data_IF_817954283479
#
_entry.id   IF_817954283479
#
_cell.length_a   1.000
_cell.length_b   1.000
_cell.length_c   1.000
_cell.angle_alpha   90.00
_cell.angle_beta   90.00
_cell.angle_gamma   90.00
#
_symmetry.space_group_name_H-M   'P 1'
#
loop_
_entity.id
_entity.type
_entity.pdbx_description
1 polymer ?
#
# COMPACT_ATOMS: atom_id res chain seq x y z
N UNK A 1 12.02 15.27 -76.27
CA UNK A 1 12.65 15.73 -75.45
C UNK A 1 11.96 14.66 -74.38
N UNK A 2 11.92 13.72 -73.48
CA UNK A 2 11.22 13.10 -72.79
C UNK A 2 11.48 13.15 -71.47
N UNK A 3 11.09 13.77 -70.77
CA UNK A 3 11.42 14.16 -68.94
C UNK A 3 10.66 13.13 -68.27
N UNK A 4 11.10 11.77 -67.88
CA UNK A 4 10.75 10.70 -66.85
C UNK A 4 10.41 11.46 -65.44
N UNK A 5 9.10 11.76 -65.28
CA UNK A 5 8.82 11.85 -64.00
C UNK A 5 9.14 10.52 -62.96
N UNK A 6 10.61 10.48 -62.32
CA UNK A 6 10.59 9.42 -61.12
C UNK A 6 9.62 9.46 -59.97
N UNK A 7 8.52 8.61 -59.65
CA UNK A 7 7.71 8.86 -58.37
C UNK A 7 8.42 8.35 -57.23
N UNK A 8 9.35 8.61 -56.25
CA UNK A 8 9.72 8.07 -55.45
C UNK A 8 8.81 7.62 -54.44
N UNK A 9 8.29 6.18 -54.05
CA UNK A 9 7.26 5.68 -53.30
C UNK A 9 8.38 5.86 -52.10
N UNK A 10 7.68 6.63 -50.91
CA UNK A 10 8.09 6.58 -49.46
C UNK A 10 7.17 5.06 -48.93
N UNK A 11 7.84 4.21 -48.62
CA UNK A 11 7.44 2.99 -47.78
C UNK A 11 7.27 3.59 -46.66
N UNK A 12 6.77 4.08 -45.83
CA UNK A 12 6.81 4.24 -44.67
C UNK A 12 6.44 2.87 -43.86
N UNK A 13 7.04 2.44 -43.29
CA UNK A 13 6.69 0.93 -42.71
C UNK A 13 6.75 1.15 -41.09
N UNK A 14 5.42 0.89 -41.00
CA UNK A 14 4.59 1.34 -39.87
C UNK A 14 5.09 0.20 -38.67
N UNK A 15 6.00 0.00 -38.03
CA UNK A 15 6.58 -0.94 -37.43
C UNK A 15 5.32 -0.62 -36.03
N UNK A 16 4.71 -1.99 -35.48
CA UNK A 16 3.81 -2.20 -34.79
C UNK A 16 4.43 -1.54 -33.23
N UNK A 17 4.37 -0.73 -32.56
CA UNK A 17 4.79 -0.03 -31.28
C UNK A 17 3.75 -1.15 -30.21
N UNK A 18 4.22 -2.26 -30.63
CA UNK A 18 4.00 -3.36 -29.17
C UNK A 18 3.61 -2.13 -27.66
N UNK A 19 2.76 -1.61 -27.46
CA UNK A 19 2.57 -0.91 -26.16
C UNK A 19 2.45 -2.69 -24.80
N UNK A 20 3.23 -2.42 -23.80
CA UNK A 20 3.08 -3.40 -22.93
C UNK A 20 1.67 -3.05 -22.36
N UNK A 21 0.75 -4.40 -22.22
CA UNK A 21 -0.14 -3.38 -21.68
C UNK A 21 -0.03 -3.60 -19.79
N UNK A 22 -0.69 -2.87 -19.34
CA UNK A 22 -0.58 -3.12 -17.97
C UNK A 22 -1.28 -4.20 -17.23
N UNK A 23 -0.48 -4.87 -16.42
CA UNK A 23 -0.94 -6.38 -16.16
C UNK A 23 -0.52 -6.31 -14.51
N UNK A 24 -1.38 -7.28 -13.67
CA UNK A 24 -1.13 -7.78 -12.66
C UNK A 24 -0.21 -9.09 -12.96
N UNK A 25 0.99 -9.19 -11.75
CA UNK A 25 1.74 -10.18 -12.20
C UNK A 25 1.53 -10.62 -10.58
N UNK A 26 1.55 -12.00 -10.47
CA UNK A 26 1.61 -12.65 -9.37
C UNK A 26 2.97 -13.36 -8.97
N UNK A 27 3.69 -12.98 -7.77
CA UNK A 27 5.06 -13.70 -7.22
C UNK A 27 4.98 -13.80 -6.17
N UNK A 28 6.12 -13.93 -5.89
CA UNK A 28 6.75 -14.90 -4.38
C UNK A 28 8.36 -14.85 -3.87
N UNK A 29 8.43 -14.57 -2.49
CA UNK A 29 9.52 -14.63 -2.04
C UNK A 29 9.83 -15.66 -0.86
N UNK A 30 10.84 -16.17 -0.95
CA UNK A 30 11.15 -17.24 0.36
C UNK A 30 11.77 -16.26 1.32
N UNK A 31 10.97 -16.46 2.53
CA UNK A 31 11.52 -15.59 3.43
C UNK A 31 12.32 -16.19 4.97
N UNK A 32 13.20 -15.97 4.92
CA UNK A 32 14.59 -17.00 6.15
C UNK A 32 13.47 -16.00 7.67
N UNK A 33 13.14 -14.85 7.59
CA UNK A 33 12.77 -14.65 9.13
C UNK A 33 11.15 -15.23 9.51
N UNK A 34 10.61 -15.67 8.16
CA UNK A 34 9.28 -16.26 8.37
C UNK A 34 9.59 -17.74 8.57
N UNK A 35 10.57 -18.28 7.64
CA UNK A 35 10.48 -19.93 7.42
C UNK A 35 9.42 -20.07 6.60
N UNK A 36 9.25 -18.99 5.81
CA UNK A 36 7.96 -19.60 4.72
C UNK A 36 8.11 -18.89 3.05
N UNK A 37 7.35 -19.49 2.43
CA UNK A 37 6.89 -18.49 0.92
C UNK A 37 5.71 -17.92 1.05
N UNK A 38 6.46 -16.41 0.82
CA UNK A 38 4.93 -15.37 0.96
C UNK A 38 5.21 -14.90 -0.68
N UNK A 39 3.91 -15.10 -0.75
CA UNK A 39 2.80 -14.22 -2.47
C UNK A 39 2.99 -12.71 -1.74
N UNK A 40 2.69 -12.33 -3.29
CA UNK A 40 2.04 -11.05 -3.85
C UNK A 40 1.95 -10.69 -4.68
N UNK A 41 0.61 -9.99 -5.04
CA UNK A 41 0.49 -9.06 -6.39
C UNK A 41 1.40 -7.92 -6.87
N UNK A 42 2.01 -7.75 -7.94
CA UNK A 42 2.32 -6.51 -8.33
C UNK A 42 0.98 -5.86 -9.81
N UNK A 43 0.72 -4.84 -9.76
CA UNK A 43 0.09 -3.99 -10.85
C UNK A 43 2.07 -3.35 -11.66
N UNK A 44 1.73 -3.57 -12.67
CA UNK A 44 2.55 -2.98 -13.43
C UNK A 44 2.60 -2.14 -14.45
N UNK A 45 2.54 -0.88 -14.49
CA UNK A 45 1.73 0.09 -15.89
C UNK A 45 1.96 -0.58 -16.65
N UNK A 46 1.30 0.06 -17.82
CA UNK A 46 1.36 -0.04 -19.12
C UNK A 46 2.99 0.76 -19.86
N UNK A 47 3.89 -0.26 -20.60
CA UNK A 47 5.14 0.38 -21.02
C UNK A 47 6.27 0.19 -19.79
N UNK A 48 5.53 -0.63 -19.13
CA UNK A 48 6.68 -1.24 -18.02
C UNK A 48 8.02 -2.09 -18.87
N UNK A 49 9.23 -1.64 -18.28
CA UNK A 49 10.23 -2.56 -18.62
C UNK A 49 11.52 -2.71 -17.74
N UNK A 50 11.47 -3.73 -17.62
CA UNK A 50 11.94 -4.74 -16.65
C UNK A 50 13.67 -4.05 -17.03
N UNK A 51 14.22 -3.59 -18.00
CA UNK A 51 15.71 -3.20 -17.90
C UNK A 51 16.04 -1.94 -17.44
N UNK A 52 15.20 -1.21 -17.08
CA UNK A 52 15.27 0.25 -16.83
C UNK A 52 15.18 0.17 -15.55
N UNK A 53 16.39 0.46 -14.48
CA UNK A 53 16.65 0.54 -13.94
C UNK A 53 16.46 1.97 -13.00
N UNK A 54 15.56 1.36 -11.65
CA UNK A 54 15.36 2.80 -11.28
C UNK A 54 14.22 3.68 -11.80
N UNK A 55 13.26 3.57 -12.20
CA UNK A 55 12.33 4.56 -12.75
C UNK A 55 10.94 4.51 -12.34
N UNK A 56 10.69 3.78 -11.61
CA UNK A 56 9.29 3.70 -11.03
C UNK A 56 9.61 4.10 -9.68
N UNK A 57 8.34 4.99 -8.92
CA UNK A 57 7.81 4.60 -7.49
C UNK A 57 6.91 3.78 -7.06
N UNK A 58 7.18 3.27 -5.87
CA UNK A 58 6.14 2.30 -5.58
C UNK A 58 4.96 2.49 -4.45
N UNK A 59 4.21 2.21 -4.65
CA UNK A 59 3.00 1.82 -3.34
C UNK A 59 2.84 0.55 -2.69
N UNK A 60 2.76 0.81 -1.45
CA UNK A 60 2.82 -0.74 -1.09
C UNK A 60 1.06 -1.03 -0.55
N UNK A 61 0.13 -1.71 -1.47
CA UNK A 61 -1.03 -1.67 -0.31
C UNK A 61 -1.57 -3.06 0.53
N UNK A 62 -1.66 -2.50 0.98
CA UNK A 62 -1.77 -3.71 2.56
C UNK A 62 -3.87 -4.31 2.61
N UNK A 63 -3.57 -5.55 2.62
CA UNK A 63 -4.81 -6.04 2.40
C UNK A 63 -5.15 -5.95 4.10
N UNK A 64 -6.87 -6.28 4.20
CA UNK A 64 -7.48 -6.67 5.56
C UNK A 64 -7.42 -7.85 6.38
N UNK A 65 -8.01 -8.29 7.76
CA UNK A 65 -7.80 -9.03 8.38
C UNK A 65 -9.01 -9.98 7.74
N UNK A 66 -8.35 -11.44 7.50
CA UNK A 66 -8.92 -12.48 6.16
C UNK A 66 -8.85 -12.26 5.23
N UNK A 67 -8.07 -10.95 4.83
CA UNK A 67 -8.23 -11.51 3.12
C UNK A 67 -6.47 -11.83 2.66
N UNK A 68 -6.27 -11.70 1.71
CA UNK A 68 -4.62 -12.38 0.80
C UNK A 68 -4.28 -11.22 0.17
N UNK A 69 -3.12 -11.62 -0.41
CA UNK A 69 -2.34 -10.94 -1.50
C UNK A 69 -3.22 -10.29 -2.76
N UNK A 70 -4.75 -11.43 -3.02
CA UNK A 70 -5.64 -10.91 -4.38
C UNK A 70 -6.09 -10.63 -4.05
N UNK A 71 -6.81 -9.88 -3.25
CA UNK A 71 -7.85 -9.33 -2.63
C UNK A 71 -8.47 -8.01 -3.20
N UNK A 72 -7.10 -7.15 -3.54
CA UNK A 72 -7.09 -5.99 -3.47
C UNK A 72 -7.16 -5.43 -5.34
N UNK A 73 -7.10 -7.10 -6.32
CA UNK A 73 -7.39 -7.37 -7.80
C UNK A 73 -8.92 -7.91 -7.47
N UNK A 74 -9.06 -8.75 -6.99
CA UNK A 74 -10.51 -9.99 -6.94
C UNK A 74 -11.62 -9.03 -6.71
N UNK A 75 -11.74 -8.37 -5.31
CA UNK A 75 -12.75 -7.60 -4.98
C UNK A 75 -12.80 -5.88 -4.29
N UNK A 76 -11.08 -5.60 -4.86
CA UNK A 76 -10.74 -3.85 -4.76
C UNK A 76 -11.05 -3.64 -6.29
N UNK A 77 -10.75 -4.59 -7.73
CA UNK A 77 -10.45 -4.08 -8.72
C UNK A 77 -9.23 -3.23 -8.85
N UNK A 78 -8.34 -3.34 -8.03
CA UNK A 78 -7.51 -1.71 -8.40
C UNK A 78 -6.99 -1.77 -9.63
N UNK A 79 -6.59 -2.83 -9.98
CA UNK A 79 -6.01 -2.75 -11.92
C UNK A 79 -6.76 -1.93 -12.66
N UNK A 80 -8.15 -2.21 -12.21
CA UNK A 80 -8.84 -1.82 -13.43
C UNK A 80 -9.09 0.30 -12.86
N UNK A 81 -9.26 0.08 -11.68
CA UNK A 81 -8.81 1.53 -11.42
C UNK A 81 -7.44 2.33 -11.72
N UNK A 82 -6.47 1.72 -11.30
CA UNK A 82 -5.02 1.79 -11.56
C UNK A 82 -5.15 2.68 -12.73
N UNK A 83 -5.26 1.49 -13.82
CA UNK A 83 -5.18 1.54 -15.52
C UNK A 83 -6.18 2.80 -16.30
N UNK A 84 -7.27 3.19 -15.51
CA UNK A 84 -8.33 4.10 -16.08
C UNK A 84 -7.64 5.45 -15.47
N UNK A 85 -7.25 5.73 -13.99
CA UNK A 85 -6.21 6.79 -13.27
C UNK A 85 -5.06 6.98 -14.29
N UNK A 86 -4.36 5.82 -14.58
CA UNK A 86 -3.04 6.19 -15.38
C UNK A 86 -3.56 6.82 -16.92
N UNK A 87 -4.55 6.51 -17.80
CA UNK A 87 -4.94 6.70 -18.65
C UNK A 87 -5.45 8.19 -18.78
N UNK A 88 -6.33 8.51 -17.70
CA UNK A 88 -6.93 10.00 -17.56
C UNK A 88 -5.66 10.69 -17.41
N UNK A 89 -4.38 10.22 -16.55
CA UNK A 89 -3.30 11.49 -16.09
C UNK A 89 -3.74 12.31 -14.78
N UNK A 90 -4.35 11.05 -14.12
CA UNK A 90 -4.92 11.47 -12.81
C UNK A 90 -3.50 10.94 -11.89
N UNK A 91 -3.04 9.79 -12.27
CA UNK A 91 -1.69 8.99 -11.89
C UNK A 91 -0.67 9.44 -12.81
N UNK A 92 0.96 9.31 -12.08
CA UNK A 92 1.92 9.17 -12.74
C UNK A 92 2.38 7.72 -13.03
N UNK A 93 2.97 7.20 -14.18
CA UNK A 93 3.09 5.54 -14.16
C UNK A 93 4.25 5.39 -12.60
N UNK A 94 3.76 4.11 -11.52
CA UNK A 94 4.12 3.87 -10.26
C UNK A 94 3.94 2.27 -10.18
N UNK A 95 4.87 1.58 -9.58
CA UNK A 95 4.22 0.27 -9.25
C UNK A 95 3.13 0.03 -8.31
N UNK A 96 2.37 -0.97 -7.40
CA UNK A 96 1.42 -1.33 -6.94
C UNK A 96 2.05 -2.18 -6.51
N UNK A 97 2.09 -2.63 -5.14
CA UNK A 97 3.04 -4.09 -4.79
C UNK A 97 1.35 -4.43 -3.61
N UNK A 98 1.18 -5.23 -3.74
CA UNK A 98 0.30 -5.89 -2.80
C UNK A 98 0.96 -7.25 -1.67
N UNK A 99 1.32 -6.97 -1.08
CA UNK A 99 2.07 -8.08 -0.07
C UNK A 99 1.08 -8.76 0.72
N UNK A 100 1.26 -10.11 0.58
CA UNK A 100 0.39 -11.49 1.48
C UNK A 100 0.45 -11.21 3.28
N UNK A 101 0.42 -11.04 4.04
CA UNK A 101 0.13 -10.91 5.58
C UNK A 101 -0.43 -12.47 5.84
N UNK A 102 -1.49 -12.77 5.43
CA UNK A 102 -2.01 -13.68 5.98
C UNK A 102 -3.28 -14.52 4.83
N UNK A 103 -4.33 -15.17 5.31
CA UNK A 103 -5.28 -15.76 4.88
C UNK A 103 -6.58 -15.38 5.87
N UNK A 104 -7.62 -16.13 5.48
CA UNK A 104 -9.55 -16.41 5.65
C UNK A 104 -9.06 -17.22 6.83
N UNK A 105 -8.16 -17.90 7.34
CA UNK A 105 -8.07 -19.07 8.69
C UNK A 105 -7.33 -18.11 9.48
N UNK A 106 -8.08 -17.37 9.82
CA UNK A 106 -7.13 -16.76 10.96
C UNK A 106 -6.44 -16.92 12.35
N UNK A 107 -7.80 -18.45 12.75
CA UNK A 107 -7.23 -19.04 13.37
C UNK A 107 -6.12 -20.36 13.63
N UNK A 108 -6.27 -20.68 12.31
CA UNK A 108 -4.73 -21.47 11.94
C UNK A 108 -3.80 -21.24 11.54
N UNK A 109 -3.73 -19.94 10.53
CA UNK A 109 -3.18 -18.98 9.70
C UNK A 109 -2.41 -17.63 10.26
N UNK A 110 -1.24 -17.41 10.07
CA UNK A 110 -0.81 -16.26 10.41
C UNK A 110 -1.32 -14.80 9.42
N UNK A 111 -1.82 -13.75 10.14
CA UNK A 111 -2.53 -12.91 9.29
C UNK A 111 -2.02 -11.63 10.41
N UNK A 112 -0.84 -10.42 9.93
CA UNK A 112 -0.85 -9.49 10.28
C UNK A 112 0.44 -9.21 10.04
N UNK A 113 0.54 -7.34 9.91
CA UNK A 113 1.87 -6.77 9.57
C UNK A 113 2.76 -6.75 10.45
N UNK A 114 2.39 -6.93 12.01
CA UNK A 114 3.52 -6.45 13.06
C UNK A 114 4.34 -7.37 13.28
N UNK A 115 5.40 -7.34 14.85
CA UNK A 115 5.76 -8.55 14.45
C UNK A 115 5.41 -9.26 15.72
N UNK A 116 5.05 -10.56 15.78
CA UNK A 116 4.46 -11.27 16.79
C UNK A 116 5.50 -12.45 16.88
N UNK A 117 5.33 -12.93 18.44
CA UNK A 117 6.13 -14.17 18.53
C UNK A 117 5.59 -15.70 17.37
N UNK A 118 6.45 -15.79 16.79
CA UNK A 118 6.53 -17.02 15.93
C UNK A 118 6.16 -16.32 14.51
N UNK A 119 6.07 -15.34 14.66
CA UNK A 119 5.77 -15.01 12.66
C UNK A 119 6.42 -13.00 12.82
N UNK A 120 7.68 -12.68 12.50
CA UNK A 120 8.14 -11.68 12.76
C UNK A 120 7.98 -10.81 11.41
N UNK A 121 6.60 -10.63 11.07
CA UNK A 121 6.11 -9.70 9.90
C UNK A 121 6.67 -8.71 9.49
N UNK A 122 6.51 -7.84 10.39
CA UNK A 122 6.99 -6.57 10.30
C UNK A 122 8.39 -6.62 9.69
N UNK A 123 9.64 -7.02 10.28
CA UNK A 123 11.10 -7.76 10.31
C UNK A 123 11.54 -8.04 8.90
N UNK A 124 10.32 -8.84 8.56
CA UNK A 124 10.47 -9.63 6.78
C UNK A 124 10.11 -8.29 6.29
N UNK A 125 9.32 -7.91 6.07
CA UNK A 125 8.65 -6.32 5.51
C UNK A 125 9.65 -6.10 5.25
N UNK A 126 10.50 -5.26 6.38
CA UNK A 126 11.53 -4.06 6.16
C UNK A 126 12.53 -4.73 5.65
N UNK A 127 13.59 -5.46 6.03
CA UNK A 127 14.81 -6.23 5.90
C UNK A 127 14.80 -7.62 4.64
N UNK A 128 14.07 -8.12 4.41
CA UNK A 128 13.84 -9.07 2.93
C UNK A 128 12.83 -8.49 1.67
N UNK A 129 11.57 -7.92 1.99
CA UNK A 129 10.64 -7.91 1.54
C UNK A 129 10.76 -6.98 0.07
N UNK A 130 10.76 -5.70 0.77
CA UNK A 130 11.04 -4.22 0.18
C UNK A 130 12.32 -4.50 -0.17
N UNK A 131 13.85 -4.76 0.20
CA UNK A 131 14.97 -4.64 -0.80
C UNK A 131 14.56 -5.85 -1.54
N UNK A 132 13.97 -6.81 -1.35
CA UNK A 132 13.74 -7.91 -2.45
C UNK A 132 13.22 -7.19 -3.82
N UNK A 133 11.84 -6.62 -3.21
CA UNK A 133 10.71 -6.26 -4.84
C UNK A 133 11.31 -5.04 -5.40
N UNK A 134 12.23 -3.81 -4.56
CA UNK A 134 12.64 -3.20 -5.11
C UNK A 134 13.55 -3.50 -5.96
N UNK A 135 14.77 -4.33 -6.02
CA UNK A 135 15.70 -4.32 -6.85
C UNK A 135 15.09 -5.88 -8.14
N UNK A 136 14.15 -6.56 -7.45
CA UNK A 136 13.40 -7.11 -9.19
C UNK A 136 12.58 -6.45 -9.87
N UNK A 137 12.08 -5.54 -9.60
CA UNK A 137 11.43 -4.21 -10.12
C UNK A 137 11.97 -2.89 -10.76
N UNK A 138 12.89 -3.11 -9.92
CA UNK A 138 13.59 -1.61 -10.74
C UNK A 138 13.11 -0.39 -9.92
N UNK A 139 12.80 -0.22 -8.26
CA UNK A 139 11.94 0.49 -7.74
C UNK A 139 12.76 1.60 -7.52
N UNK A 140 12.59 3.11 -7.79
CA UNK A 140 13.40 3.99 -6.98
C UNK A 140 13.23 3.90 -5.34
N UNK A 141 13.87 3.29 -4.69
CA UNK A 141 13.94 2.64 -3.27
C UNK A 141 13.75 3.82 -2.83
N UNK A 142 13.96 4.75 -2.57
CA UNK A 142 14.29 6.21 -1.30
C UNK A 142 12.46 6.51 -1.27
N UNK A 143 13.06 7.73 -0.29
CA UNK A 143 11.81 7.72 0.56
C UNK A 143 10.94 8.58 0.07
N UNK A 144 11.18 8.95 -0.68
CA UNK A 144 10.03 10.25 -1.59
C UNK A 144 9.36 9.66 -2.93
N UNK A 145 9.76 8.49 -3.09
CA UNK A 145 9.23 7.17 -4.17
C UNK A 145 8.44 6.68 -4.04
N UNK A 146 8.28 6.36 -2.14
CA UNK A 146 7.81 4.99 -1.87
C UNK A 146 6.40 5.28 -1.09
N UNK A 147 5.13 5.19 -1.33
CA UNK A 147 4.05 5.46 -0.32
C UNK A 147 3.71 3.70 0.05
N UNK A 148 2.71 3.92 1.48
CA UNK A 148 2.02 2.90 1.90
C UNK A 148 0.90 3.05 2.24
N UNK A 149 -0.27 2.27 1.98
CA UNK A 149 -1.52 2.63 1.76
C UNK A 149 -2.21 0.90 2.47
N UNK A 150 -3.81 1.30 2.56
CA UNK A 150 -3.96 -0.08 3.04
C UNK A 150 -5.36 -0.32 3.98
N UNK A 151 -6.37 -1.24 3.74
CA UNK A 151 -7.60 -0.88 4.42
C UNK A 151 -7.56 -2.13 5.76
N UNK A 152 -8.50 -1.77 6.69
CA UNK A 152 -8.73 -2.26 7.76
C UNK A 152 -7.24 -2.66 8.82
N UNK A 153 -7.01 -3.93 9.12
CA UNK A 153 -5.79 -4.10 9.37
C UNK A 153 -4.44 -3.56 8.39
N UNK A 154 -4.68 -3.57 6.98
CA UNK A 154 -3.74 -3.19 6.40
C UNK A 154 -3.67 -1.54 7.04
N UNK A 155 -4.97 -1.16 6.67
CA UNK A 155 -4.78 0.76 7.19
C UNK A 155 -4.09 0.99 8.46
N UNK A 156 -4.29 0.23 9.67
CA UNK A 156 -3.31 -0.01 11.12
C UNK A 156 -2.04 -0.30 10.71
N UNK A 157 -1.56 -1.38 9.60
CA UNK A 157 -0.37 -1.81 9.45
C UNK A 157 0.27 -0.46 8.58
N UNK A 158 0.13 0.15 7.61
CA UNK A 158 0.32 1.31 7.04
C UNK A 158 0.71 2.41 7.58
N UNK A 159 -0.65 2.55 8.71
CA UNK A 159 -0.10 3.63 10.03
C UNK A 159 0.92 3.49 11.01
N UNK A 160 0.78 2.49 11.17
CA UNK A 160 2.21 2.06 12.41
C UNK A 160 3.20 1.92 11.97
N UNK A 161 3.15 1.27 10.50
CA UNK A 161 4.57 1.24 9.78
C UNK A 161 5.16 2.99 9.33
N UNK A 162 4.69 3.98 9.19
CA UNK A 162 4.62 5.09 8.67
C UNK A 162 5.27 6.01 10.34
N UNK A 163 4.05 5.45 11.30
CA UNK A 163 4.63 6.09 12.74
C UNK A 163 6.18 5.56 13.08
N UNK A 164 6.51 4.39 12.50
CA UNK A 164 7.70 3.77 13.49
C UNK A 164 8.76 4.04 12.50
N UNK A 165 8.87 3.79 11.30
CA UNK A 165 9.56 4.27 10.01
C UNK A 165 9.28 5.43 9.16
N UNK A 166 9.37 6.62 9.83
CA UNK A 166 8.86 8.14 9.30
C UNK A 166 9.71 8.67 8.00
N UNK A 167 11.15 8.26 7.80
CA UNK A 167 12.05 7.97 7.02
C UNK A 167 11.64 6.74 6.07
N UNK A 168 10.99 6.14 5.43
CA UNK A 168 10.77 4.85 5.02
C UNK A 168 9.86 5.33 4.02
N UNK A 169 8.86 6.56 4.14
CA UNK A 169 7.48 6.27 3.30
C UNK A 169 7.84 8.31 3.12
N UNK A 170 7.01 8.72 1.84
CA UNK A 170 6.79 9.82 1.51
C UNK A 170 5.18 10.52 2.16
N UNK A 171 4.07 9.19 1.78
CA UNK A 171 2.79 9.24 2.05
C UNK A 171 2.26 8.53 2.99
N UNK A 172 1.19 8.34 3.67
CA UNK A 172 0.24 7.57 4.02
C UNK A 172 -1.33 6.99 3.62
N UNK A 173 -1.49 6.34 3.38
CA UNK A 173 -3.35 6.75 3.05
C UNK A 173 -3.43 5.54 3.83
N UNK A 174 -4.87 5.77 5.22
CA UNK A 174 -5.51 4.55 5.86
C UNK A 174 -6.66 4.89 5.46
N UNK A 175 -7.21 3.56 5.46
CA UNK A 175 -8.79 2.70 5.07
C UNK A 175 -9.58 2.30 6.01
N UNK A 176 -10.47 2.85 6.75
CA UNK A 176 -11.11 2.14 7.88
C UNK A 176 -10.05 1.55 8.81
N UNK A 177 -9.45 2.39 9.54
CA UNK A 177 -7.82 1.69 10.04
C UNK A 177 -8.49 1.02 11.40
N UNK A 178 -7.81 -0.34 11.22
CA UNK A 178 -7.96 -0.95 12.70
C UNK A 178 -7.01 -0.60 13.12
N UNK A 179 -6.56 0.63 14.12
CA UNK A 179 -5.95 1.30 14.88
C UNK A 179 -5.49 1.12 16.26
N UNK A 180 -6.51 -0.07 17.02
CA UNK A 180 -6.69 -0.55 18.53
C UNK A 180 -7.26 -1.64 18.53
N UNK A 181 -6.69 -2.48 19.76
CA UNK A 181 -8.00 -3.69 20.20
C UNK A 181 -7.59 -3.84 21.38
N UNK A 182 -8.53 -4.65 22.05
CA UNK A 182 -8.73 -4.80 23.54
C UNK A 182 -6.89 -6.09 24.08
N UNK A 183 -5.89 -5.25 24.69
CA UNK A 183 -5.02 -6.40 24.35
C UNK A 183 -5.09 -7.44 25.38
N UNK A 184 -5.90 -8.70 24.76
CA UNK A 184 -6.01 -10.16 25.49
C UNK A 184 -4.50 -10.42 25.55
N UNK A 185 -4.55 -11.86 26.77
CA UNK A 185 -3.69 -13.08 26.69
C UNK A 185 -3.25 -13.38 25.43
N UNK A 186 -2.63 -14.12 25.10
CA UNK A 186 -2.69 -14.70 23.48
C UNK A 186 -2.94 -16.23 23.71
N UNK A 187 -3.73 -16.83 23.31
CA UNK A 187 -4.01 -18.10 23.24
C UNK A 187 -3.53 -18.45 21.61
N UNK A 188 -2.09 -19.94 22.37
CA UNK A 188 -1.74 -20.52 21.42
C UNK A 188 -2.06 -21.31 20.50
N UNK A 189 -3.47 -21.66 20.03
CA UNK A 189 -4.15 -22.33 19.50
C UNK A 189 -4.60 -21.83 18.96
N UNK A 190 -5.09 -20.12 18.78
CA UNK A 190 -5.85 -19.54 18.05
C UNK A 190 -4.49 -17.77 17.73
N UNK A 191 -4.19 -18.09 16.27
CA UNK A 191 -3.23 -17.20 15.71
C UNK A 191 -4.00 -15.83 15.75
N UNK A 192 -5.26 -15.74 15.16
CA UNK A 192 -6.04 -14.56 15.74
C UNK A 192 -5.50 -13.41 16.82
N UNK A 193 -5.48 -14.22 17.93
CA UNK A 193 -5.06 -13.50 19.50
C UNK A 193 -3.87 -12.71 19.07
N UNK A 194 -2.77 -13.31 18.68
CA UNK A 194 -1.41 -12.39 18.26
C UNK A 194 -1.60 -11.58 17.85
N UNK A 195 -2.52 -11.28 16.47
CA UNK A 195 -2.88 -10.16 15.75
C UNK A 195 -3.79 -9.14 16.34
N UNK A 196 -4.44 -9.69 17.26
CA UNK A 196 -5.26 -8.47 18.35
C UNK A 196 -4.09 -8.14 18.99
N UNK A 197 -3.52 -8.83 20.12
CA UNK A 197 -2.38 -8.27 20.82
C UNK A 197 -1.70 -7.57 20.39
N UNK A 198 -1.04 -7.56 19.01
CA UNK A 198 -0.37 -7.09 18.45
C UNK A 198 -0.55 -5.46 17.48
N UNK A 199 -1.95 -5.57 17.61
CA UNK A 199 -2.63 -4.38 17.63
C UNK A 199 -2.76 -3.56 18.40
N UNK A 200 -2.57 -3.77 19.48
CA UNK A 200 -3.38 -3.51 20.79
C UNK A 200 -2.05 -2.42 21.57
N UNK A 201 -1.18 -3.61 21.60
CA UNK A 201 0.55 -2.92 21.77
C UNK A 201 1.08 -2.05 21.28
N UNK A 202 0.70 -1.93 19.48
CA UNK A 202 1.15 -0.57 18.86
C UNK A 202 -0.67 0.62 18.41
N UNK A 203 -1.44 0.91 19.81
CA UNK A 203 -1.87 1.87 19.53
C UNK A 203 -1.62 2.97 18.81
N UNK A 204 -2.54 3.02 17.93
CA UNK A 204 -1.41 4.36 16.73
C UNK A 204 -2.10 5.70 17.49
N UNK A 205 -3.57 5.65 17.72
CA UNK A 205 -3.63 7.34 19.01
C UNK A 205 -2.73 7.47 19.99
N UNK A 206 -2.55 6.50 20.79
CA UNK A 206 -1.36 6.12 22.18
C UNK A 206 -0.13 7.21 21.51
N UNK A 207 0.17 6.18 20.52
CA UNK A 207 1.83 6.66 19.95
C UNK A 207 1.60 7.99 19.76
N UNK A 208 1.34 8.52 18.99
CA UNK A 208 1.07 10.50 18.44
C UNK A 208 1.01 10.82 20.09
N UNK A 209 0.38 10.65 20.75
CA UNK A 209 -0.07 11.58 22.51
C UNK A 209 1.66 11.27 22.93
N UNK A 210 1.37 9.86 23.13
CA UNK A 210 3.25 9.97 24.08
C UNK A 210 4.66 10.06 23.38
N UNK A 211 3.95 10.38 21.72
CA UNK A 211 5.61 11.20 21.32
C UNK A 211 5.99 12.15 21.84
N UNK A 212 7.67 11.65 21.68
CA UNK A 212 8.59 13.19 22.12
C UNK A 212 8.01 13.94 20.59
N UNK A 213 8.78 15.31 20.80
CA UNK A 213 9.09 16.44 19.91
C UNK A 213 9.78 15.98 19.05
N UNK A 214 10.61 15.33 19.14
CA UNK A 214 11.62 15.14 18.01
C UNK A 214 10.66 13.86 16.86
N UNK A 215 9.89 13.03 17.67
CA UNK A 215 9.31 11.84 16.84
C UNK A 215 8.71 12.92 16.20
N UNK A 216 7.61 13.65 16.76
CA UNK A 216 6.46 14.44 16.24
C UNK A 216 6.69 15.36 15.36
N UNK A 217 7.81 15.80 15.21
CA UNK A 217 8.95 16.40 13.95
C UNK A 217 8.66 15.61 12.72
N UNK A 218 9.17 14.44 12.81
CA UNK A 218 9.30 13.63 11.60
C UNK A 218 8.20 12.98 11.19
N UNK A 219 7.43 12.74 12.14
CA UNK A 219 5.69 12.28 11.30
C UNK A 219 5.01 13.71 10.91
N UNK A 220 5.35 15.06 11.03
CA UNK A 220 5.12 16.30 10.38
C UNK A 220 5.77 16.01 8.88
N UNK A 221 6.64 15.29 8.43
CA UNK A 221 7.49 15.60 6.87
C UNK A 221 6.77 14.43 6.26
N UNK A 222 5.53 13.49 6.63
CA UNK A 222 4.97 12.81 5.81
C UNK A 222 3.44 13.39 5.86
N UNK A 223 2.97 12.50 4.35
CA UNK A 223 1.43 13.22 4.06
C UNK A 223 0.37 12.11 4.55
N UNK A 224 -0.09 12.67 5.53
CA UNK A 224 -1.44 11.33 6.21
C UNK A 224 -2.49 11.92 5.78
N UNK A 225 -3.29 10.75 5.18
CA UNK A 225 -4.49 10.33 4.78
C UNK A 225 -5.61 9.55 5.72
N UNK A 226 -6.81 10.13 6.29
CA UNK A 226 -7.12 9.16 7.04
C UNK A 226 -8.99 8.92 6.49
N UNK A 227 -9.39 7.77 6.11
CA UNK A 227 -10.66 7.55 5.18
C UNK A 227 -11.49 6.65 5.75
N UNK A 228 -12.47 6.93 6.09
CA UNK A 228 -13.35 6.23 6.90
C UNK A 228 -15.00 6.40 6.50
N UNK A 229 -15.67 5.15 6.00
CA UNK A 229 -17.21 5.21 6.32
C UNK A 229 -17.86 6.01 7.96
N UNK A 230 -18.83 6.77 7.45
CA UNK A 230 -20.34 7.07 8.77
C UNK A 230 -20.70 5.80 9.02
N UNK A 231 -20.78 4.65 8.90
CA UNK A 231 -21.15 3.75 9.14
C UNK A 231 -20.44 2.66 9.30
N UNK A 232 -18.79 2.20 9.50
CA UNK A 232 -17.96 1.74 9.97
C UNK A 232 -17.39 1.54 11.51
N UNK A 233 -17.59 0.31 11.96
CA UNK A 233 -17.89 0.12 13.12
C UNK A 233 -16.16 0.25 13.53
N UNK A 234 -15.15 1.28 12.64
CA UNK A 234 -13.56 1.42 13.08
C UNK A 234 -13.71 2.57 13.38
N UNK A 235 -14.98 3.81 12.88
CA UNK A 235 -15.21 5.20 12.92
C UNK A 235 -14.87 5.86 14.12
N UNK A 236 -14.70 5.15 15.34
CA UNK A 236 -14.61 6.00 16.52
C UNK A 236 -13.08 6.03 16.58
N UNK A 237 -12.03 4.81 16.09
CA UNK A 237 -10.62 4.72 16.31
C UNK A 237 -9.70 5.83 15.47
N UNK A 238 -10.23 5.66 13.85
CA UNK A 238 -9.74 7.09 13.02
C UNK A 238 -10.33 8.48 13.37
N UNK A 239 -11.01 8.77 14.02
CA UNK A 239 -11.14 10.26 14.23
C UNK A 239 -10.98 10.24 15.83
N UNK A 240 -10.33 9.46 16.47
CA UNK A 240 -9.41 9.26 17.58
C UNK A 240 -7.72 9.77 17.45
N UNK A 241 -7.89 8.84 15.91
CA UNK A 241 -6.19 9.01 15.61
C UNK A 241 -6.32 10.33 15.29
N UNK A 242 -6.88 10.91 14.45
CA UNK A 242 -7.02 12.21 13.25
C UNK A 242 -7.01 13.62 14.64
N UNK A 243 -7.65 13.25 15.71
CA UNK A 243 -7.67 14.34 16.79
C UNK A 243 -6.52 14.12 17.69
N UNK A 244 -5.94 12.91 17.84
CA UNK A 244 -4.78 13.18 17.81
C UNK A 244 -3.54 13.94 17.26
N UNK A 245 -3.80 13.50 16.13
CA UNK A 245 -2.77 14.12 15.08
C UNK A 245 -2.85 15.35 15.21
N UNK A 246 -4.02 16.47 15.02
CA UNK A 246 -4.59 17.82 15.11
C UNK A 246 -3.77 18.22 16.47
N UNK A 247 -4.18 17.61 17.72
CA UNK A 247 -2.93 17.79 19.06
C UNK A 247 -2.00 18.39 18.95
N UNK A 248 -1.34 17.50 18.09
CA UNK A 248 0.52 16.97 17.74
C UNK A 248 0.46 17.89 17.07
N UNK A 249 0.24 18.59 16.28
CA UNK A 249 0.11 19.75 15.13
C UNK A 249 0.50 19.06 14.09
N UNK A 250 0.16 17.19 13.59
CA UNK A 250 0.75 16.79 12.58
C UNK A 250 -0.39 17.01 11.44
N UNK A 251 -0.11 17.34 10.16
CA UNK A 251 -1.18 17.76 9.17
C UNK A 251 -1.41 16.35 8.92
N UNK A 252 -2.94 16.19 8.61
CA UNK A 252 -3.78 15.40 8.22
C UNK A 252 -4.81 15.32 7.36
N UNK A 253 -4.97 14.41 6.38
CA UNK A 253 -6.54 14.89 6.05
C UNK A 253 -6.83 13.83 6.09
N UNK A 254 -8.32 14.21 6.66
CA UNK A 254 -9.60 13.65 6.35
C UNK A 254 -10.95 13.32 5.76
N UNK A 255 -10.74 12.26 5.37
CA UNK A 255 -12.25 12.10 4.69
C UNK A 255 -13.24 11.50 5.74
N UNK A 256 -14.52 11.62 5.80
CA UNK A 256 -15.72 10.69 6.21
C UNK A 256 -16.85 10.68 4.95
N UNK A 257 -17.02 9.45 4.88
CA UNK A 257 -18.43 9.49 3.46
C UNK A 257 -18.91 8.27 3.98
N UNK A 258 -20.25 8.59 3.65
CA UNK A 258 -21.10 7.46 3.42
C UNK A 258 -21.10 5.95 3.17
N UNK A 259 -21.22 5.33 3.96
CA UNK A 259 -20.85 3.44 3.92
C UNK A 259 -19.79 3.25 5.30
N UNK A 260 -20.34 1.80 5.17
CA UNK A 260 -19.51 0.88 6.75
C UNK A 260 -18.10 0.31 5.57
N UNK A 261 -18.13 -1.00 6.44
CA UNK A 261 -16.52 -1.26 6.65
C UNK A 261 -16.71 -2.50 5.35
N UNK A 262 -16.49 -2.13 3.76
CA UNK A 262 -16.92 -3.07 3.00
C UNK A 262 -16.11 -3.08 1.59
N UNK A 263 -15.95 -3.99 0.73
CA UNK A 263 -15.49 -3.41 -0.35
C UNK A 263 -15.66 -2.28 -1.14
N UNK A 264 -16.80 -2.45 -1.29
CA UNK A 264 -17.71 -1.31 -2.24
C UNK A 264 -17.00 0.47 -1.49
N UNK A 265 -16.51 0.41 -0.73
CA UNK A 265 -16.12 1.59 0.26
C UNK A 265 -14.85 2.22 -0.60
N UNK A 266 -13.71 0.57 -0.37
CA UNK A 266 -12.35 0.57 -0.44
C UNK A 266 -12.11 0.69 -1.91
N UNK A 267 -13.21 0.19 -2.67
CA UNK A 267 -12.91 0.51 -4.29
C UNK A 267 -13.30 1.86 -4.52
N UNK A 268 -13.79 2.48 -4.06
CA UNK A 268 -14.48 3.94 -4.41
C UNK A 268 -13.07 4.73 -3.90
N UNK A 269 -12.58 4.57 -2.57
CA UNK A 269 -11.32 5.14 -1.91
C UNK A 269 -10.35 5.07 -2.72
N UNK A 270 -9.82 3.83 -3.71
CA UNK A 270 -8.56 3.94 -4.71
C UNK A 270 -8.79 5.01 -5.34
N UNK A 271 -9.63 5.76 -5.91
CA UNK A 271 -10.19 7.12 -6.60
C UNK A 271 -9.21 8.07 -6.17
N UNK A 272 -9.02 7.90 -4.98
CA UNK A 272 -8.04 9.14 -4.07
C UNK A 272 -7.19 8.79 -3.52
N UNK A 273 -6.99 7.35 -2.94
CA UNK A 273 -5.59 7.14 -2.45
C UNK A 273 -4.46 6.76 -3.57
N UNK A 274 -4.88 6.82 -5.08
CA UNK A 274 -3.58 6.07 -5.87
C UNK A 274 -3.36 7.73 -6.23
N UNK A 275 -3.84 8.80 -6.85
CA UNK A 275 -3.66 9.90 -7.13
C UNK A 275 -3.13 10.71 -5.94
N UNK A 276 -3.23 10.45 -4.25
CA UNK A 276 -3.02 10.90 -3.58
C UNK A 276 -1.04 10.59 -3.57
N UNK A 277 -0.84 9.11 -3.38
CA UNK A 277 0.83 8.23 -3.64
C UNK A 277 1.59 9.04 -4.60
N UNK A 278 0.76 9.35 -5.89
CA UNK A 278 1.35 9.62 -6.98
C UNK A 278 1.68 11.51 -7.08
N UNK A 279 0.50 12.11 -6.38
CA UNK A 279 1.06 13.52 -6.49
C UNK A 279 2.60 13.65 -5.45
N UNK A 280 2.56 12.30 -4.64
CA UNK A 280 3.95 12.66 -3.50
C UNK A 280 5.41 12.40 -4.39
N UNK A 281 4.80 11.52 -5.19
CA UNK A 281 6.21 11.00 -6.14
C UNK A 281 6.97 12.42 -6.93
N UNK A 282 6.31 13.08 -7.10
CA UNK A 282 6.69 14.50 -8.15
C UNK A 282 6.40 15.80 -7.93
N UNK A 283 7.01 15.34 -6.33
CA UNK A 283 7.37 16.83 -5.67
C UNK A 283 9.14 16.19 -5.53
#
# INVERSE_FOLDING_TARGET
MNMKKRVLFILILLMPVFFSQARVVTDSIQSKVLGATVKYNVWLPWGFERSTEGQYPVLYLLHGFTDTYSAWVEKGRVDEIADELLQTGEISPMIIIMPNAGGPDTRNVWNGYFYMDGWAYETFFFTEFIPAVEKKYHIVGDRQHRAVSGLSMGGGGSTVYSQRHPDMFSSCYAMSAWLNSESGEVDPANKASYVMKAVGDHAASAFVQNASDEVKAQLRTLRWFIDIGDDDFLFDQDIELYGAMRRARIPCELRVRNGGHTWEYWHTALRTSLPFASREFNK
#
